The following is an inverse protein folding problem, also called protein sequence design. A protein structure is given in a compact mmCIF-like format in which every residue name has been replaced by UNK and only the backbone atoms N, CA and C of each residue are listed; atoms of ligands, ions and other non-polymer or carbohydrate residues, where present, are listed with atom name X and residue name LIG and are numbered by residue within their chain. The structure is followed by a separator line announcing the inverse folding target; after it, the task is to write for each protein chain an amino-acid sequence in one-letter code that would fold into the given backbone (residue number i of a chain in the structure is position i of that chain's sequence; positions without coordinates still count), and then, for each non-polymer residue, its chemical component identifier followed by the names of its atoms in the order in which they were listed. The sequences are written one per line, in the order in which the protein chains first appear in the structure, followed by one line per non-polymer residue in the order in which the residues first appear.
data_IF_533609381098
#
_entry.id   IF_533609381098
#
_cell.length_a   1.000
_cell.length_b   1.000
_cell.length_c   1.000
_cell.angle_alpha   90.00
_cell.angle_beta   90.00
_cell.angle_gamma   90.00
#
_symmetry.space_group_name_H-M   'P 1'
#
loop_
_entity.id
_entity.type
_entity.pdbx_description
1 polymer ?
#
# COMPACT_ATOMS: atom_id res chain seq x y z
N UNK A 1 -3.71 3.51 12.50
CA UNK A 1 -2.14 2.83 12.38
C UNK A 1 -2.04 1.75 14.15
N UNK A 2 -1.54 0.69 13.55
CA UNK A 2 -1.28 -0.68 14.53
C UNK A 2 -0.25 0.27 14.80
N UNK A 3 0.24 0.25 16.54
CA UNK A 3 1.36 0.61 17.15
C UNK A 3 2.80 -0.26 16.63
N UNK A 4 2.52 -1.24 15.92
CA UNK A 4 3.40 -2.43 15.38
C UNK A 4 4.55 -1.24 14.36
N UNK A 5 3.63 -0.59 13.93
CA UNK A 5 4.46 0.42 12.84
C UNK A 5 5.40 1.29 13.66
N UNK A 6 5.59 1.79 15.13
CA UNK A 6 6.39 2.55 15.53
C UNK A 6 7.68 1.86 16.36
N UNK A 7 7.63 0.87 15.27
CA UNK A 7 8.56 0.03 16.06
C UNK A 7 10.41 0.65 15.44
N UNK A 8 11.45 0.42 16.75
CA UNK A 8 12.55 1.41 16.34
C UNK A 8 13.20 0.76 15.15
N UNK A 9 12.84 -0.41 15.25
CA UNK A 9 13.81 -1.65 13.69
C UNK A 9 13.35 -1.48 12.51
N UNK A 10 11.81 -0.91 12.43
CA UNK A 10 11.47 -0.26 11.13
C UNK A 10 11.79 1.10 10.52
N UNK A 11 11.84 1.64 11.02
CA UNK A 11 12.85 2.86 10.89
C UNK A 11 14.40 3.18 10.34
N UNK A 12 15.07 1.89 11.47
CA UNK A 12 16.40 1.60 11.09
C UNK A 12 16.72 0.91 9.63
N UNK A 13 15.71 0.09 9.64
CA UNK A 13 15.64 -0.78 7.87
C UNK A 13 15.08 0.07 6.70
N UNK A 14 14.23 0.75 6.91
CA UNK A 14 14.28 1.95 5.94
C UNK A 14 15.06 2.95 5.72
N UNK A 15 15.66 3.65 5.86
CA UNK A 15 16.68 4.34 5.93
C UNK A 15 17.94 3.58 5.36
N UNK A 16 18.24 2.24 5.82
CA UNK A 16 19.18 1.48 5.71
C UNK A 16 19.04 1.15 3.89
N UNK A 17 17.52 1.34 3.20
CA UNK A 17 17.48 1.13 1.86
C UNK A 17 17.39 2.50 1.08
N UNK A 18 18.00 3.69 1.97
CA UNK A 18 17.55 4.88 1.47
C UNK A 18 15.88 5.54 1.15
N UNK A 19 15.05 4.79 1.86
CA UNK A 19 14.16 5.41 1.99
C UNK A 19 13.46 6.38 3.18
N UNK A 20 13.09 7.33 3.05
CA UNK A 20 12.43 8.16 4.04
C UNK A 20 11.62 7.92 4.36
N UNK A 21 11.09 7.70 5.78
CA UNK A 21 10.24 7.36 6.62
C UNK A 21 9.26 7.79 6.94
N UNK A 22 8.06 7.86 5.99
CA UNK A 22 7.12 9.18 6.22
C UNK A 22 6.07 8.21 7.28
N UNK A 23 5.78 7.73 8.13
CA UNK A 23 4.71 7.21 9.48
C UNK A 23 4.62 7.89 10.24
N UNK A 24 3.55 8.87 9.97
CA UNK A 24 2.81 9.70 11.05
C UNK A 24 1.72 8.33 12.07
N UNK A 25 1.59 8.85 13.98
CA UNK A 25 1.40 8.16 14.72
C UNK A 25 -0.49 8.34 14.31
N UNK A 26 -1.03 7.09 14.73
CA UNK A 26 -2.82 7.49 14.48
C UNK A 26 -2.93 8.94 15.63
N UNK A 27 -2.78 9.30 16.09
CA UNK A 27 -2.76 10.98 16.83
C UNK A 27 -2.47 11.93 16.12
N UNK A 28 -1.18 12.08 15.37
CA UNK A 28 -0.49 12.96 14.54
C UNK A 28 -1.60 13.06 13.17
N UNK A 29 -2.01 11.58 12.94
CA UNK A 29 -2.73 12.01 11.57
C UNK A 29 -4.26 12.74 11.59
N UNK A 30 -4.56 12.44 13.12
CA UNK A 30 -6.05 12.69 13.66
C UNK A 30 -6.01 14.42 13.45
N UNK A 31 -4.73 15.09 14.30
CA UNK A 31 -4.88 16.24 14.07
C UNK A 31 -4.36 16.92 13.12
N UNK A 32 -2.98 16.39 11.90
CA UNK A 32 -3.54 16.95 10.35
C UNK A 32 -4.38 16.95 9.98
N UNK A 33 -5.94 15.76 10.04
CA UNK A 33 -6.45 15.92 9.48
C UNK A 33 -7.54 17.17 9.15
N UNK A 34 -7.56 17.91 10.77
CA UNK A 34 -8.10 19.11 11.26
C UNK A 34 -7.66 20.08 10.34
N UNK A 35 -6.08 19.76 10.05
CA UNK A 35 -5.55 21.49 9.21
C UNK A 35 -6.49 21.10 7.39
N UNK A 36 -6.93 21.99 6.93
CA UNK A 36 -7.46 21.90 5.57
C UNK A 36 -6.71 20.75 4.05
N UNK A 37 -5.67 21.18 4.52
CA UNK A 37 -4.45 20.76 3.32
C UNK A 37 -3.65 19.57 3.66
N UNK A 38 -4.33 18.61 4.57
CA UNK A 38 -3.34 17.55 4.86
C UNK A 38 -3.84 16.42 3.83
N UNK A 39 -3.05 15.98 3.06
CA UNK A 39 -3.44 14.69 2.40
C UNK A 39 -2.45 13.60 2.97
N UNK A 40 -3.89 12.28 2.96
CA UNK A 40 -2.80 11.35 3.96
C UNK A 40 -2.67 10.16 2.49
N UNK A 41 -1.18 9.81 2.90
CA UNK A 41 -0.45 9.08 1.49
C UNK A 41 -1.17 7.31 1.61
N UNK A 42 -1.93 7.24 2.91
CA UNK A 42 -2.14 6.13 3.35
C UNK A 42 -2.82 5.20 1.98
N UNK A 43 -3.88 5.53 1.78
CA UNK A 43 -4.43 5.20 0.65
C UNK A 43 -3.66 4.93 -0.31
N UNK A 44 -2.56 5.27 -1.03
CA UNK A 44 -1.85 4.68 -2.15
C UNK A 44 -1.59 3.18 -1.74
N UNK A 45 -0.94 2.47 -1.12
CA UNK A 45 -0.70 0.97 -0.44
C UNK A 45 -2.11 0.22 -0.04
N UNK A 46 -3.05 0.79 0.28
CA UNK A 46 -4.40 0.15 0.48
C UNK A 46 -4.91 0.45 -1.08
N UNK A 47 -4.93 1.52 -1.85
CA UNK A 47 -5.64 1.31 -3.16
C UNK A 47 -4.88 0.25 -3.62
N UNK A 48 -3.57 -0.09 -3.86
CA UNK A 48 -2.71 -1.46 -4.85
C UNK A 48 -2.82 -2.68 -4.32
N UNK A 49 -3.12 -2.76 -2.80
CA UNK A 49 -4.02 -3.74 -2.26
C UNK A 49 -5.10 -4.58 -2.81
N UNK A 50 -5.77 -2.93 -2.32
CA UNK A 50 -7.86 -3.32 -3.36
C UNK A 50 -7.66 -3.83 -4.51
N UNK A 51 -6.69 -2.98 -5.66
CA UNK A 51 -6.94 -3.64 -7.07
C UNK A 51 -6.19 -5.13 -6.63
N UNK A 52 -5.34 -5.52 -6.42
CA UNK A 52 -4.99 -7.31 -6.43
C UNK A 52 -6.28 -8.04 -5.89
N UNK A 53 -6.80 -7.07 -4.96
CA UNK A 53 -8.28 -8.20 -4.21
C UNK A 53 -8.98 -8.52 -4.76
N UNK A 54 -9.27 -7.62 -6.51
CA UNK A 54 -10.02 -7.64 -7.38
C UNK A 54 -10.06 -9.44 -8.36
N UNK A 55 -8.54 -9.19 -8.12
CA UNK A 55 -8.17 -10.74 -8.91
C UNK A 55 -8.35 -11.89 -8.07
N UNK A 56 -9.11 -12.57 -8.61
CA UNK A 56 -9.52 -14.02 -7.37
C UNK A 56 -8.40 -15.13 -6.63
N UNK A 57 -7.33 -15.02 -8.04
CA UNK A 57 -6.46 -15.61 -7.99
C UNK A 57 -4.91 -15.70 -7.17
N UNK A 58 -5.06 -14.35 -6.88
CA UNK A 58 -4.04 -13.62 -5.99
C UNK A 58 -5.14 -13.45 -4.68
N UNK A 59 -5.91 -12.92 -4.42
CA UNK A 59 -6.78 -12.63 -3.37
C UNK A 59 -6.63 -14.34 -2.22
N UNK A 60 -7.17 -15.35 -3.33
CA UNK A 60 -6.92 -16.67 -2.50
C UNK A 60 -5.72 -17.48 -3.12
N UNK A 61 -4.77 -17.52 -2.82
CA UNK A 61 -3.59 -18.40 -2.89
C UNK A 61 -3.64 -19.71 -3.96
N UNK A 62 -3.96 -19.96 -4.34
CA UNK A 62 -4.14 -21.26 -4.93
C UNK A 62 -2.82 -22.13 -5.78
N UNK A 63 -2.10 -21.40 -6.32
CA UNK A 63 -0.60 -21.45 -6.38
C UNK A 63 -0.08 -22.28 -5.50
N UNK A 64 0.54 -23.74 -5.66
CA UNK A 64 1.29 -24.19 -5.20
C UNK A 64 2.83 -24.01 -4.60
N UNK A 65 2.91 -24.05 -5.40
CA UNK A 65 4.65 -23.13 -6.19
C UNK A 65 4.71 -21.40 -5.53
N UNK A 66 5.82 -20.92 -5.04
CA UNK A 66 5.85 -19.90 -4.28
C UNK A 66 6.23 -19.29 -5.84
N UNK A 67 6.95 -19.62 -6.71
CA UNK A 67 7.51 -18.55 -7.87
C UNK A 67 6.40 -18.50 -9.15
N UNK A 68 5.41 -19.68 -8.47
CA UNK A 68 3.81 -19.46 -9.68
C UNK A 68 2.88 -18.28 -9.48
N UNK A 69 3.13 -18.26 -7.81
CA UNK A 69 2.32 -16.61 -6.84
C UNK A 69 2.88 -15.71 -6.90
N UNK A 70 4.91 -15.91 -7.07
CA UNK A 70 5.56 -14.23 -7.65
C UNK A 70 5.00 -13.84 -8.72
N UNK A 71 4.88 -14.97 -10.18
CA UNK A 71 4.66 -15.06 -11.04
C UNK A 71 3.04 -14.05 -11.29
N UNK A 72 2.65 -14.46 -10.72
CA UNK A 72 0.93 -14.15 -10.99
C UNK A 72 0.38 -12.42 -9.94
N UNK A 73 1.58 -12.47 -8.85
CA UNK A 73 1.58 -10.87 -8.45
C UNK A 73 2.42 -10.01 -9.15
N UNK A 74 3.42 -10.42 -10.24
CA UNK A 74 3.86 -9.43 -11.07
C UNK A 74 2.76 -9.22 -12.37
N UNK A 75 2.15 -10.18 -12.72
CA UNK A 75 1.30 -10.35 -13.63
C UNK A 75 0.06 -9.20 -13.55
N UNK A 76 -0.22 -9.06 -12.13
CA UNK A 76 -1.63 -7.98 -11.47
C UNK A 76 -1.04 -7.11 -12.01
N UNK A 77 0.19 -6.34 -11.19
CA UNK A 77 1.01 -5.49 -10.94
C UNK A 77 1.12 -4.90 -12.09
N UNK A 78 1.81 -5.89 -13.69
CA UNK A 78 1.81 -4.94 -14.93
C UNK A 78 0.40 -4.65 -15.32
N UNK A 79 -0.50 -5.17 -15.32
CA UNK A 79 -1.71 -5.12 -15.43
C UNK A 79 -2.49 -4.14 -15.03
N UNK A 80 -1.93 -3.74 -13.67
CA UNK A 80 -2.51 -2.60 -13.37
C UNK A 80 -2.06 -1.28 -13.36
N UNK A 81 -0.52 -1.05 -13.73
CA UNK A 81 0.09 -0.38 -13.88
C UNK A 81 -0.35 0.14 -15.87
N UNK A 82 -0.59 -0.68 -16.38
CA UNK A 82 -0.48 -0.38 -17.84
C UNK A 82 -2.13 -0.16 -18.11
N UNK A 83 -2.95 -0.36 -17.17
CA UNK A 83 -4.57 -0.34 -17.48
C UNK A 83 -4.78 1.48 -17.15
N UNK A 84 -3.90 2.20 -16.44
CA UNK A 84 -3.74 3.53 -16.21
C UNK A 84 -5.11 3.67 -15.59
N UNK A 85 -5.61 2.97 -14.67
CA UNK A 85 -7.00 3.09 -14.06
C UNK A 85 -7.09 4.61 -13.50
N UNK A 86 -7.76 4.94 -14.06
CA UNK A 86 -8.45 7.06 -13.37
C UNK A 86 -8.98 5.95 -12.38
N UNK A 87 -8.53 6.38 -11.10
CA UNK A 87 -9.11 5.97 -9.97
C UNK A 87 -11.03 6.79 -9.78
N UNK A 88 -11.49 5.33 -9.40
CA UNK A 88 -13.70 5.61 -9.73
C UNK A 88 -13.43 6.75 -8.15
N UNK A 89 -12.47 7.92 -8.18
CA UNK A 89 -13.00 8.80 -6.86
C UNK A 89 -12.50 9.82 -6.91
N UNK A 90 -11.92 10.34 -7.90
CA UNK A 90 -11.89 11.77 -8.39
C UNK A 90 -13.25 12.51 -8.32
N UNK A 91 -14.70 11.88 -7.33
CA UNK A 91 -15.72 12.51 -7.66
C UNK A 91 -15.60 12.76 -6.15
N UNK A 92 -14.94 12.40 -5.16
CA UNK A 92 -15.44 13.11 -3.64
C UNK A 92 -13.94 13.75 -3.12
#
# INVERSE_FOLDING_TARGET
MDKGYEAEWLGSYLRSRRYEPHIQSRKDESEAIKNTDFKAHRWVVERTHSCMNRYRRVLTRWEKKVENYEAMLHFVLSVVSLSGIKPYWDRL
#
